data_IF_699027223467
#
_entry.id   IF_699027223467
#
_cell.length_a   1.000
_cell.length_b   1.000
_cell.length_c   1.000
_cell.angle_alpha   90.00
_cell.angle_beta   90.00
_cell.angle_gamma   90.00
#
_symmetry.space_group_name_H-M   'P 1'
#
loop_
_entity.id
_entity.type
_entity.pdbx_description
1 polymer ?
#
# COMPACT_ATOMS: atom_id res chain seq x y z
N UNK A 1 5.03 -66.69 -19.40
CA UNK A 1 4.36 -65.90 -19.29
C UNK A 1 5.50 -65.21 -17.99
N UNK A 2 6.11 -64.09 -18.70
CA UNK A 2 7.07 -63.11 -17.78
C UNK A 2 6.33 -62.49 -17.57
N UNK A 3 6.17 -61.93 -15.77
CA UNK A 3 5.65 -60.96 -15.05
C UNK A 3 6.20 -59.61 -15.52
N UNK A 4 6.03 -58.45 -15.77
CA UNK A 4 6.73 -57.38 -15.72
C UNK A 4 6.07 -56.57 -14.45
N UNK A 5 6.98 -56.34 -13.09
CA UNK A 5 6.79 -56.06 -12.11
C UNK A 5 6.96 -54.09 -12.40
N UNK A 6 5.81 -53.53 -12.15
CA UNK A 6 6.02 -51.78 -12.43
C UNK A 6 6.09 -51.09 -10.93
N UNK A 7 7.72 -51.45 -11.12
CA UNK A 7 7.79 -50.10 -10.08
C UNK A 7 7.08 -48.38 -9.99
N UNK A 8 6.07 -47.94 -8.78
CA UNK A 8 5.80 -47.02 -8.71
C UNK A 8 6.92 -46.40 -7.75
N UNK A 9 7.64 -45.27 -8.11
CA UNK A 9 8.45 -44.39 -7.80
C UNK A 9 7.35 -43.26 -6.76
N UNK A 10 7.44 -43.60 -5.81
CA UNK A 10 6.42 -42.61 -5.55
C UNK A 10 7.65 -41.13 -4.97
N UNK A 11 7.33 -40.22 -5.46
CA UNK A 11 7.91 -39.10 -5.51
C UNK A 11 7.99 -38.77 -4.15
N UNK A 12 8.69 -38.39 -3.13
CA UNK A 12 8.77 -37.78 -1.96
C UNK A 12 8.87 -36.14 -2.73
N UNK A 13 8.21 -35.16 -2.60
CA UNK A 13 8.07 -33.78 -2.53
C UNK A 13 8.72 -33.82 -1.40
N UNK A 14 9.55 -33.41 -1.43
CA UNK A 14 10.75 -32.71 -0.15
C UNK A 14 9.93 -31.40 0.24
N UNK A 15 9.45 -30.92 0.39
CA UNK A 15 8.79 -29.43 1.49
C UNK A 15 10.31 -29.01 1.66
N UNK A 16 10.48 -28.09 0.59
CA UNK A 16 11.99 -27.27 1.16
C UNK A 16 11.12 -26.13 2.63
N UNK A 17 12.03 -26.14 3.32
CA UNK A 17 11.84 -25.49 4.73
C UNK A 17 11.81 -23.54 3.92
N UNK A 18 10.72 -23.11 4.46
CA UNK A 18 10.02 -21.70 4.48
C UNK A 18 11.19 -21.37 5.05
N UNK A 19 11.68 -20.25 4.46
CA UNK A 19 13.43 -19.44 4.76
C UNK A 19 12.65 -18.73 5.79
N UNK A 20 12.95 -18.35 7.23
CA UNK A 20 12.29 -17.04 7.45
C UNK A 20 13.02 -15.82 6.99
N UNK A 21 11.74 -14.72 7.06
CA UNK A 21 12.16 -13.70 5.99
C UNK A 21 11.58 -12.31 7.04
N UNK A 22 12.33 -11.80 6.72
CA UNK A 22 12.97 -9.83 7.27
C UNK A 22 11.62 -9.38 6.89
N UNK A 23 10.78 -8.90 7.23
CA UNK A 23 9.66 -8.14 6.81
C UNK A 23 9.29 -7.05 7.16
N UNK A 24 9.74 -5.59 6.74
CA UNK A 24 9.15 -4.55 7.15
C UNK A 24 7.42 -4.46 7.14
N UNK A 25 6.72 -4.45 8.26
CA UNK A 25 5.76 -3.36 7.96
C UNK A 25 5.35 -2.02 8.28
N UNK A 26 4.41 -1.59 7.22
CA UNK A 26 3.65 -0.15 7.42
C UNK A 26 2.71 0.06 6.97
N UNK A 27 1.56 1.22 7.56
CA UNK A 27 0.25 1.44 7.13
C UNK A 27 0.14 3.02 6.87
N UNK A 28 -0.88 3.06 7.28
CA UNK A 28 -1.44 5.03 6.96
C UNK A 28 -2.21 4.93 8.02
N UNK A 29 -2.71 4.24 9.26
CA UNK A 29 -3.75 4.01 10.02
C UNK A 29 -2.95 4.64 11.33
N UNK A 30 -1.66 4.11 11.44
CA UNK A 30 -0.71 4.26 12.61
C UNK A 30 -0.65 2.91 13.55
N UNK A 31 0.71 3.35 14.04
CA UNK A 31 1.70 1.81 14.12
C UNK A 31 0.29 0.98 15.26
N UNK A 32 -0.41 1.68 16.21
CA UNK A 32 -0.78 0.45 16.85
C UNK A 32 -2.22 0.30 16.40
N UNK A 33 -2.65 0.42 15.18
CA UNK A 33 -3.83 0.73 14.79
C UNK A 33 -4.25 -1.51 14.48
N UNK A 34 -5.33 -1.56 15.32
CA UNK A 34 -5.86 -3.30 15.11
C UNK A 34 -4.94 -4.60 13.73
N UNK A 35 -5.13 -4.04 12.59
CA UNK A 35 -4.70 -4.51 11.33
C UNK A 35 -3.58 -4.59 11.31
N UNK A 36 -2.46 -3.83 11.24
CA UNK A 36 -0.81 -4.07 11.64
C UNK A 36 -0.45 -5.02 12.75
N UNK A 37 -0.95 -4.64 14.38
CA UNK A 37 -0.58 -5.16 14.99
C UNK A 37 -1.53 -7.19 15.02
N UNK A 38 -1.99 -7.15 14.49
CA UNK A 38 -2.69 -8.65 14.14
C UNK A 38 -1.31 -9.48 13.17
N UNK A 39 -1.46 -8.75 11.69
CA UNK A 39 -0.66 -9.15 10.63
C UNK A 39 0.75 -9.40 11.45
N UNK A 40 1.46 -8.21 12.11
CA UNK A 40 2.97 -8.22 13.21
C UNK A 40 3.01 -9.91 14.11
N UNK A 41 1.45 -9.94 15.01
CA UNK A 41 1.42 -11.29 15.97
C UNK A 41 1.59 -12.54 15.02
N UNK A 42 0.92 -12.70 13.76
CA UNK A 42 0.90 -13.81 12.71
C UNK A 42 2.03 -13.98 11.95
N UNK A 43 2.57 -12.83 11.54
CA UNK A 43 3.81 -13.14 10.63
C UNK A 43 5.12 -13.93 11.85
N UNK A 44 5.17 -13.21 13.27
CA UNK A 44 6.07 -13.72 13.90
C UNK A 44 5.77 -14.86 14.67
N UNK A 45 4.28 -15.62 14.81
CA UNK A 45 4.34 -16.58 14.69
C UNK A 45 4.34 -17.82 13.84
N UNK A 46 4.52 -17.61 13.11
CA UNK A 46 5.02 -17.94 11.32
C UNK A 46 6.87 -18.10 11.28
N UNK A 47 7.29 -17.69 12.28
CA UNK A 47 8.60 -17.75 12.19
C UNK A 47 9.74 -16.79 11.21
N UNK A 48 8.86 -15.08 11.26
CA UNK A 48 9.57 -14.44 10.34
C UNK A 48 10.07 -13.10 11.80
N UNK A 49 11.43 -12.91 10.55
CA UNK A 49 11.35 -11.29 11.78
C UNK A 49 10.95 -10.52 10.93
N UNK A 50 10.34 -9.55 12.41
CA UNK A 50 9.02 -8.76 11.54
C UNK A 50 9.76 -7.61 12.62
N UNK A 51 9.64 -6.62 12.07
CA UNK A 51 9.41 -4.91 12.36
C UNK A 51 8.43 -4.05 11.93
N UNK A 52 8.05 -3.01 12.93
CA UNK A 52 6.66 -2.02 12.50
C UNK A 52 7.68 -0.85 12.50
N UNK A 53 7.27 -0.08 11.15
CA UNK A 53 8.25 1.31 10.91
C UNK A 53 6.37 2.16 10.57
N UNK A 54 6.04 2.84 11.06
CA UNK A 54 4.36 3.28 10.89
C UNK A 54 4.46 4.83 11.12
N UNK A 55 3.26 5.56 10.93
CA UNK A 55 3.06 6.94 11.22
C UNK A 55 2.47 6.92 12.54
N UNK A 56 2.58 7.83 13.33
CA UNK A 56 2.55 7.91 14.58
C UNK A 56 0.68 8.01 14.73
N UNK A 57 0.23 8.45 14.23
CA UNK A 57 -1.60 8.10 14.35
C UNK A 57 -1.92 8.54 12.61
N UNK A 58 -2.88 8.09 12.15
CA UNK A 58 -3.75 7.98 11.02
C UNK A 58 -3.26 9.39 10.01
N UNK A 59 -3.05 9.24 8.83
CA UNK A 59 -2.37 9.60 7.86
C UNK A 59 -3.24 8.96 6.57
N UNK A 60 -4.43 8.89 6.33
CA UNK A 60 -5.14 8.33 5.44
C UNK A 60 -5.22 9.70 4.16
N UNK A 61 -5.54 9.03 3.38
CA UNK A 61 -5.47 10.14 2.24
C UNK A 61 -4.24 11.10 2.05
N UNK A 62 -2.78 10.78 2.35
CA UNK A 62 -1.61 11.82 2.43
C UNK A 62 -1.02 11.43 1.19
N UNK A 63 -1.56 10.11 0.71
CA UNK A 63 -0.83 9.30 -1.08
C UNK A 63 0.49 9.84 -0.79
N UNK A 64 1.31 9.85 -1.91
CA UNK A 64 2.64 9.69 -1.35
C UNK A 64 3.42 11.20 -0.61
N UNK A 65 2.60 11.76 -0.06
CA UNK A 65 3.14 12.95 0.74
C UNK A 65 4.55 12.70 1.32
N UNK A 66 5.76 13.26 1.32
CA UNK A 66 6.90 13.33 2.15
C UNK A 66 7.43 14.85 2.12
N UNK A 67 8.08 14.94 3.33
CA UNK A 67 8.29 16.05 3.50
C UNK A 67 9.82 16.78 3.93
N UNK A 68 10.70 17.20 3.19
CA UNK A 68 11.67 17.38 2.95
C UNK A 68 12.17 18.75 4.11
N UNK A 69 13.60 18.23 4.74
CA UNK A 69 14.16 19.78 5.49
C UNK A 69 13.43 19.69 7.08
N UNK A 70 12.81 18.70 7.28
CA UNK A 70 11.96 18.91 9.15
C UNK A 70 12.40 17.60 9.63
N UNK A 71 12.61 18.54 10.63
CA UNK A 71 12.66 17.62 11.97
C UNK A 71 12.11 16.63 11.68
N UNK A 72 12.83 15.02 12.30
CA UNK A 72 12.05 13.91 12.03
C UNK A 72 12.41 12.92 13.70
N UNK A 73 11.18 12.82 14.60
CA UNK A 73 11.78 11.78 15.48
C UNK A 73 11.21 10.69 15.65
N UNK A 74 12.24 9.45 15.67
CA UNK A 74 11.51 8.23 16.19
C UNK A 74 11.34 7.50 17.61
N UNK A 75 9.96 7.08 17.48
CA UNK A 75 9.62 6.52 18.99
C UNK A 75 9.40 5.15 18.44
N UNK A 76 9.44 4.42 20.09
CA UNK A 76 9.35 2.94 19.75
C UNK A 76 8.39 3.00 21.02
N UNK A 77 7.42 2.26 20.48
CA UNK A 77 6.20 1.17 21.36
C UNK A 77 6.62 1.19 22.57
N UNK A 78 6.18 1.57 23.69
CA UNK A 78 5.73 1.12 24.84
C UNK A 78 5.34 -0.50 25.59
N UNK A 79 4.32 -1.07 24.47
CA UNK A 79 3.75 -1.57 24.83
C UNK A 79 4.68 -3.08 24.32
N UNK A 80 4.98 -3.90 25.85
CA UNK A 80 5.68 -5.27 25.59
C UNK A 80 5.16 -6.31 24.81
N UNK A 81 4.39 -6.45 24.12
CA UNK A 81 3.45 -6.85 23.36
C UNK A 81 4.12 -6.85 21.44
N UNK A 82 4.92 -5.96 21.56
CA UNK A 82 5.09 -5.28 20.27
C UNK A 82 6.82 -4.48 20.44
N UNK A 83 7.85 -5.10 20.71
CA UNK A 83 8.98 -4.67 21.27
C UNK A 83 9.56 -4.05 19.64
N UNK A 84 9.15 -4.55 18.96
CA UNK A 84 10.19 -4.42 17.63
C UNK A 84 9.11 -3.37 16.44
N UNK A 85 8.10 -2.54 17.53
CA UNK A 85 7.80 -1.62 16.77
C UNK A 85 7.66 0.18 16.89
N UNK A 86 8.29 0.50 15.92
CA UNK A 86 8.56 1.52 15.70
C UNK A 86 7.25 3.35 14.96
N UNK A 87 7.56 4.05 15.49
CA UNK A 87 6.71 5.49 14.81
C UNK A 87 7.39 6.44 14.54
N UNK A 88 6.94 7.43 13.78
CA UNK A 88 7.45 8.28 12.92
C UNK A 88 6.89 9.89 13.56
N UNK A 89 6.98 10.88 13.91
CA UNK A 89 6.60 11.84 13.92
C UNK A 89 7.36 13.04 13.42
N UNK A 90 7.12 14.16 12.87
CA UNK A 90 7.56 15.16 12.40
C UNK A 90 7.25 16.76 12.87
N UNK A 91 8.09 17.58 12.45
CA UNK A 91 7.02 18.97 12.51
C UNK A 91 6.51 19.50 11.53
N UNK A 92 5.55 20.54 11.56
CA UNK A 92 5.06 21.49 10.40
C UNK A 92 5.42 23.23 11.56
N UNK A 93 4.78 24.02 10.35
CA UNK A 93 4.40 25.64 10.25
C UNK A 93 3.23 25.77 11.12
N UNK A 94 2.83 25.82 12.14
CA UNK A 94 1.42 26.36 12.48
C UNK A 94 1.10 27.04 13.36
N UNK A 95 0.09 27.99 13.30
CA UNK A 95 -0.11 29.23 13.90
C UNK A 95 -0.69 28.68 15.68
N UNK A 96 -0.22 29.14 16.68
CA UNK A 96 0.24 29.25 18.15
C UNK A 96 -1.18 29.59 18.66
N UNK A 97 -2.32 29.01 19.06
CA UNK A 97 -3.36 28.43 19.42
C UNK A 97 -3.87 29.53 21.08
N UNK A 98 -2.06 29.49 21.52
CA UNK A 98 -2.45 29.59 23.15
C UNK A 98 -2.01 31.27 23.26
N UNK A 99 -2.70 31.97 23.83
CA UNK A 99 -2.40 33.49 24.63
C UNK A 99 -0.83 33.90 24.34
N UNK A 100 0.19 32.90 24.93
CA UNK A 100 1.25 33.58 25.26
C UNK A 100 2.17 33.98 23.77
N UNK A 101 1.96 32.99 22.97
CA UNK A 101 2.32 33.15 21.41
C UNK A 101 1.09 33.16 20.19
N UNK A 102 -0.18 33.10 20.53
CA UNK A 102 -1.22 33.53 19.91
C UNK A 102 -1.16 34.47 18.38
N UNK A 103 -1.13 33.97 17.42
CA UNK A 103 -0.71 34.84 15.88
C UNK A 103 0.37 34.40 15.55
N UNK A 104 1.52 33.85 16.31
CA UNK A 104 2.90 33.46 15.91
C UNK A 104 3.17 32.29 14.94
N UNK A 105 3.91 32.37 14.21
CA UNK A 105 4.36 30.84 13.71
C UNK A 105 5.16 29.89 14.68
N UNK A 106 4.71 28.97 15.09
CA UNK A 106 5.55 27.90 15.64
C UNK A 106 5.31 26.36 15.41
N UNK A 107 6.60 26.11 15.85
CA UNK A 107 6.20 24.33 15.12
C UNK A 107 5.82 23.22 16.02
N UNK A 108 4.84 22.51 15.30
CA UNK A 108 3.85 21.80 15.97
C UNK A 108 4.08 20.42 15.32
N UNK A 109 4.67 20.15 16.24
CA UNK A 109 4.80 18.53 15.88
C UNK A 109 3.56 17.56 15.69
N UNK A 110 3.67 16.85 14.66
CA UNK A 110 2.88 15.97 13.62
C UNK A 110 3.15 14.55 13.65
N UNK A 111 2.13 13.67 13.22
CA UNK A 111 2.39 12.72 12.72
C UNK A 111 3.33 12.49 11.19
N UNK A 112 4.45 11.65 11.47
CA UNK A 112 5.23 11.66 9.80
C UNK A 112 4.04 10.92 8.90
N UNK A 113 4.08 10.58 7.45
CA UNK A 113 3.59 9.72 6.46
C UNK A 113 3.69 8.77 6.47
N UNK A 114 3.06 7.69 5.81
CA UNK A 114 3.57 6.40 5.52
C UNK A 114 4.43 6.60 4.12
N UNK A 115 4.92 6.86 3.62
CA UNK A 115 5.81 6.62 2.56
C UNK A 115 7.26 7.02 3.37
N UNK A 116 7.17 8.34 4.17
CA UNK A 116 8.60 8.65 5.45
C UNK A 116 9.01 7.40 6.55
N UNK A 117 7.25 6.66 6.92
CA UNK A 117 7.85 5.69 7.62
C UNK A 117 8.15 4.28 6.86
N UNK A 118 7.85 4.31 5.55
CA UNK A 118 8.54 3.09 5.15
C UNK A 118 10.00 3.82 4.53
N UNK A 119 10.67 4.73 4.44
CA UNK A 119 11.95 5.43 3.92
C UNK A 119 12.91 5.28 4.96
N UNK A 120 11.91 5.28 6.36
CA UNK A 120 12.58 5.21 7.69
C UNK A 120 12.86 3.78 7.95
N UNK A 121 11.89 2.59 7.55
CA UNK A 121 12.16 1.65 7.69
C UNK A 121 12.91 0.72 7.21
N UNK A 122 13.16 0.85 6.12
CA UNK A 122 14.40 0.52 4.81
C UNK A 122 16.02 0.82 5.46
N UNK A 123 15.89 2.26 5.90
CA UNK A 123 17.09 2.70 6.24
C UNK A 123 17.81 2.28 7.63
N UNK A 124 16.86 2.42 8.94
CA UNK A 124 17.03 2.19 10.12
C UNK A 124 16.51 1.00 10.97
N UNK A 125 15.29 1.02 10.68
CA UNK A 125 14.61 -0.05 11.37
C UNK A 125 14.48 -1.61 11.09
N UNK A 126 14.97 -1.97 9.89
CA UNK A 126 15.14 -3.00 9.33
C UNK A 126 15.95 -2.84 8.00
N UNK A 127 16.66 -2.33 7.88
CA UNK A 127 17.70 -2.45 6.55
C UNK A 127 17.80 -3.51 5.49
N UNK A 128 17.29 -3.60 4.33
CA UNK A 128 17.63 -5.13 3.19
C UNK A 128 16.19 -5.43 3.84
N UNK A 129 15.24 -5.23 3.80
CA UNK A 129 14.14 -6.60 4.17
C UNK A 129 13.88 -7.07 2.74
N UNK A 130 13.57 -8.74 3.16
CA UNK A 130 12.81 -9.38 1.84
C UNK A 130 11.39 -9.08 1.48
N UNK A 131 10.94 -8.23 2.00
CA UNK A 131 9.48 -7.95 1.82
C UNK A 131 9.42 -6.69 2.81
N UNK A 132 8.07 -5.74 1.99
CA UNK A 132 7.36 -5.06 2.72
C UNK A 132 6.10 -5.01 2.39
N UNK A 133 5.73 -5.17 3.56
CA UNK A 133 3.89 -5.27 3.63
C UNK A 133 3.59 -4.06 4.38
N UNK A 134 2.34 -2.98 3.45
CA UNK A 134 2.04 -1.86 4.05
C UNK A 134 0.18 -2.08 3.88
N UNK A 135 0.04 -2.19 4.84
CA UNK A 135 -1.76 -2.05 5.46
C UNK A 135 -1.70 -3.16 6.78
N UNK A 136 -2.27 -3.86 6.99
CA UNK A 136 -3.97 -4.01 5.82
C UNK A 136 -4.93 -2.21 6.67
N UNK A 137 -5.40 -1.92 5.53
CA UNK A 137 -5.69 -0.55 5.26
C UNK A 137 -7.27 -1.05 6.05
N UNK A 138 -7.86 -0.84 6.61
CA UNK A 138 -9.38 -0.40 6.57
C UNK A 138 -10.23 0.72 5.52
N UNK A 139 -10.50 0.07 4.50
CA UNK A 139 -11.03 0.65 2.89
C UNK A 139 -10.11 0.13 1.69
N UNK A 140 -10.66 -0.60 0.64
CA UNK A 140 -10.12 -1.16 0.14
C UNK A 140 -9.81 0.60 -1.20
N UNK A 141 -8.19 0.08 -1.41
CA UNK A 141 -7.94 0.76 -2.57
C UNK A 141 -7.54 0.36 -3.87
N UNK A 142 -8.50 0.88 -4.87
CA UNK A 142 -8.59 0.27 -5.94
C UNK A 142 -8.51 1.84 -7.16
N UNK A 143 -7.83 1.07 -7.87
CA UNK A 143 -8.09 1.79 -9.34
C UNK A 143 -7.68 3.27 -9.27
N UNK A 144 -8.03 4.50 -9.81
CA UNK A 144 -7.74 5.85 -9.47
C UNK A 144 -7.72 5.85 -8.33
N UNK A 145 -8.21 5.46 -7.27
CA UNK A 145 -8.02 6.09 -5.53
C UNK A 145 -6.66 5.87 -5.39
N UNK A 146 -6.61 4.60 -5.75
CA UNK A 146 -4.68 4.48 -5.36
C UNK A 146 -3.95 5.72 -5.40
N UNK A 147 -3.67 7.05 -6.51
CA UNK A 147 -3.46 8.05 -6.29
C UNK A 147 -2.97 8.83 -5.06
N UNK A 148 -4.23 9.36 -3.82
CA UNK A 148 -4.83 9.14 -2.76
C UNK A 148 -4.16 8.60 -1.53
N UNK A 149 -4.09 7.22 -2.22
CA UNK A 149 -3.90 6.16 -0.82
C UNK A 149 -2.54 6.00 -0.19
N UNK A 150 -2.51 6.22 0.62
CA UNK A 150 -0.97 6.01 1.63
C UNK A 150 -0.46 4.76 1.70
N UNK A 151 -1.57 3.61 1.78
CA UNK A 151 -0.88 2.28 1.62
C UNK A 151 -0.23 2.15 0.47
N UNK A 152 -0.88 2.59 -0.61
CA UNK A 152 -0.14 2.09 -2.00
C UNK A 152 0.80 3.26 -2.44
N UNK A 153 0.86 4.05 -1.98
CA UNK A 153 2.44 5.02 -2.49
C UNK A 153 3.45 4.16 -1.31
N UNK A 154 3.16 4.07 -0.20
CA UNK A 154 3.90 3.32 0.41
C UNK A 154 4.48 2.81 0.31
N UNK A 155 4.03 1.58 -0.11
CA UNK A 155 4.44 -0.11 -0.86
C UNK A 155 4.91 0.83 -2.39
N UNK A 156 4.45 1.30 -3.18
CA UNK A 156 5.31 1.99 -4.52
C UNK A 156 6.91 2.66 -4.14
N UNK A 157 6.82 3.16 -2.86
CA UNK A 157 8.37 3.81 -2.87
C UNK A 157 9.10 2.41 -2.27
N UNK A 158 8.94 1.13 -1.55
CA UNK A 158 9.31 0.42 -1.75
C UNK A 158 9.98 -0.61 -2.66
N UNK A 159 8.90 -0.37 -3.54
CA UNK A 159 9.27 -1.21 -4.74
C UNK A 159 10.38 -0.11 -5.73
N UNK A 160 10.16 1.23 -5.66
CA UNK A 160 11.01 1.90 -6.38
C UNK A 160 12.59 2.14 -5.52
N UNK A 161 12.72 1.83 -4.24
CA UNK A 161 13.51 1.32 -3.24
C UNK A 161 14.24 -0.03 -3.78
N UNK A 162 13.77 -0.62 -4.32
CA UNK A 162 14.78 -2.07 -4.93
C UNK A 162 13.71 -3.39 -4.11
N UNK A 163 13.35 -3.22 -3.08
CA UNK A 163 12.39 -4.29 -2.38
C UNK A 163 10.46 -4.35 -2.46
N UNK A 164 10.77 -5.75 -3.07
CA UNK A 164 8.93 -6.15 -3.18
C UNK A 164 8.45 -5.66 -2.10
N UNK A 165 7.10 -5.64 -2.73
CA UNK A 165 6.25 -4.82 -1.80
C UNK A 165 4.39 -5.18 -2.09
N UNK A 166 4.10 -5.54 -0.96
CA UNK A 166 2.40 -5.46 -0.71
C UNK A 166 1.66 -4.25 -0.06
N UNK A 167 0.97 -4.20 -0.93
CA UNK A 167 0.01 -2.64 -0.63
C UNK A 167 -1.59 -3.51 -0.24
N UNK A 168 -1.52 -3.73 0.69
CA UNK A 168 -2.25 -4.53 1.85
C UNK A 168 -3.90 -3.69 2.35
N UNK A 169 -5.22 -3.58 1.46
CA UNK A 169 -6.50 -3.23 1.87
C UNK A 169 -7.52 -4.33 2.32
N UNK A 170 -8.60 -4.07 3.38
CA UNK A 170 -9.43 -4.73 3.29
C UNK A 170 -10.91 -4.38 3.06
N UNK A 171 -12.66 -4.57 3.06
CA UNK A 171 -13.38 -3.98 3.16
C UNK A 171 -13.14 -2.87 4.13
N UNK A 172 -13.87 -1.93 4.14
CA UNK A 172 -14.08 -0.54 4.92
C UNK A 172 -14.49 -1.11 6.41
N UNK A 173 -15.77 -2.45 6.33
CA UNK A 173 -16.76 -2.98 7.81
C UNK A 173 -16.02 -3.98 8.28
N UNK A 174 -15.07 -4.82 6.91
CA UNK A 174 -14.20 -5.71 8.14
C UNK A 174 -13.49 -5.19 9.13
N UNK A 175 -14.15 -5.87 10.30
CA UNK A 175 -13.42 -5.73 11.87
C UNK A 175 -12.40 -7.26 12.31
N UNK A 176 -12.62 -8.39 11.47
CA UNK A 176 -11.52 -9.58 12.08
C UNK A 176 -9.94 -9.21 11.41
N UNK A 177 -9.37 -8.54 12.42
CA UNK A 177 -8.13 -8.45 12.21
C UNK A 177 -7.46 -9.57 12.04
N UNK A 178 -7.57 -10.52 12.91
CA UNK A 178 -6.66 -11.92 12.81
C UNK A 178 -6.96 -12.50 11.32
N UNK A 179 -8.16 -12.63 11.29
CA UNK A 179 -8.28 -13.02 9.88
C UNK A 179 -7.73 -12.86 8.15
N UNK A 180 -7.62 -11.56 8.10
CA UNK A 180 -7.05 -10.25 7.53
C UNK A 180 -5.56 -10.79 7.62
N UNK A 181 -5.50 -11.12 8.96
CA UNK A 181 -3.65 -11.06 8.98
C UNK A 181 -3.43 -12.49 8.48
N UNK A 182 -3.96 -13.79 8.68
CA UNK A 182 -3.81 -14.99 8.79
C UNK A 182 -3.89 -15.45 6.65
N UNK A 183 -4.87 -14.54 6.13
CA UNK A 183 -4.55 -14.60 4.77
C UNK A 183 -3.90 -14.01 3.97
N UNK A 184 -3.15 -12.87 4.67
CA UNK A 184 -2.06 -12.35 4.22
C UNK A 184 -0.52 -12.82 4.75
N UNK A 185 -0.42 -13.94 5.86
CA UNK A 185 0.46 -14.60 6.09
C UNK A 185 0.74 -15.82 5.23
N UNK A 186 -0.85 -16.67 4.50
CA UNK A 186 -0.89 -17.54 4.20
C UNK A 186 -0.26 -16.99 2.64
N UNK A 187 -0.72 -15.76 1.94
CA UNK A 187 0.01 -15.28 0.67
C UNK A 187 1.63 -15.22 0.79
N UNK A 188 1.94 -14.82 2.02
CA UNK A 188 3.44 -14.59 2.35
C UNK A 188 4.28 -15.88 1.74
N UNK A 189 3.30 -17.26 2.24
CA UNK A 189 4.24 -18.34 2.25
C UNK A 189 3.69 -18.68 1.27
N UNK A 190 2.91 -18.68 0.28
CA UNK A 190 2.90 -18.99 -1.02
C UNK A 190 3.72 -18.47 -1.96
N UNK A 191 4.32 -16.79 -1.51
CA UNK A 191 5.32 -16.25 -2.58
C UNK A 191 6.47 -16.76 -2.43
N UNK A 192 6.96 -17.59 -0.78
CA UNK A 192 8.24 -17.75 -0.41
C UNK A 192 8.16 -18.95 -0.88
N UNK A 193 7.29 -20.18 -0.94
CA UNK A 193 7.51 -21.21 -1.72
C UNK A 193 7.75 -21.09 -3.58
N UNK A 194 7.24 -20.17 -4.28
CA UNK A 194 7.41 -20.26 -5.56
C UNK A 194 7.83 -18.77 -5.77
N UNK A 195 9.32 -18.87 -5.20
CA UNK A 195 10.04 -17.49 -5.75
C UNK A 195 10.66 -17.88 -7.02
N UNK A 196 11.33 -16.50 -7.36
CA UNK A 196 11.71 -16.43 -8.61
C UNK A 196 13.02 -17.04 -8.90
N UNK A 197 13.56 -17.51 -9.95
CA UNK A 197 14.35 -18.40 -10.15
C UNK A 197 15.90 -17.68 -9.53
N UNK A 198 15.86 -16.31 -9.36
CA UNK A 198 16.95 -15.45 -8.67
C UNK A 198 16.82 -15.64 -7.09
N UNK A 199 15.95 -16.56 -7.06
CA UNK A 199 15.27 -16.53 -5.19
C UNK A 199 14.08 -15.00 -4.64
N UNK A 200 13.96 -13.95 -5.61
CA UNK A 200 13.13 -13.42 -5.38
C UNK A 200 12.35 -13.36 -4.64
N UNK A 201 10.91 -13.42 -4.01
CA UNK A 201 9.86 -13.11 -3.93
C UNK A 201 8.73 -13.00 -4.95
N UNK A 202 9.17 -11.63 -5.34
CA UNK A 202 8.45 -10.97 -7.08
C UNK A 202 9.18 -10.57 -7.75
N UNK A 203 8.98 -10.12 -9.05
CA UNK A 203 9.87 -9.82 -10.45
C UNK A 203 10.36 -8.34 -9.39
N UNK A 204 11.96 -8.26 -10.30
CA UNK A 204 12.34 -6.79 -9.88
C UNK A 204 11.43 -5.61 -10.29
N UNK A 205 11.19 -4.60 -8.94
CA UNK A 205 10.67 -3.50 -9.95
C UNK A 205 9.24 -3.81 -9.63
N UNK A 206 8.33 -4.90 -9.08
CA UNK A 206 7.52 -5.08 -9.08
C UNK A 206 6.32 -5.44 -7.77
N UNK A 207 5.36 -4.62 -7.31
CA UNK A 207 4.72 -4.79 -5.53
C UNK A 207 3.53 -5.30 -6.64
N UNK A 208 2.62 -5.95 -5.49
CA UNK A 208 1.18 -5.99 -5.73
C UNK A 208 0.31 -5.40 -4.56
N UNK A 209 -0.87 -4.80 -5.73
CA UNK A 209 -1.62 -4.65 -4.61
C UNK A 209 -3.04 -5.40 -4.35
N UNK A 210 -3.29 -5.84 -3.59
CA UNK A 210 -4.28 -6.66 -2.86
C UNK A 210 -5.89 -6.28 -1.97
N UNK A 211 -6.24 -6.01 -2.60
CA UNK A 211 -7.83 -5.69 -1.78
C UNK A 211 -8.93 -7.35 -1.64
N UNK A 212 -9.17 -7.31 -0.09
CA UNK A 212 -9.64 -8.34 0.41
C UNK A 212 -11.60 -7.70 -0.03
N UNK A 213 -12.56 -8.46 -0.40
CA UNK A 213 -13.93 -8.38 -0.22
C UNK A 213 -14.37 -8.48 1.26
N UNK A 214 -15.27 -8.04 1.73
CA UNK A 214 -15.91 -8.41 3.21
C UNK A 214 -15.94 -9.96 3.35
N UNK A 215 -15.13 -10.73 4.35
CA UNK A 215 -14.65 -11.74 4.22
C UNK A 215 -15.85 -12.83 4.38
N UNK A 216 -16.85 -12.63 4.42
CA UNK A 216 -18.20 -13.80 4.81
C UNK A 216 -18.51 -13.27 3.07
N UNK A 217 -18.12 -13.03 2.27
CA UNK A 217 -18.59 -13.34 1.16
C UNK A 217 -17.18 -13.42 0.07
N UNK A 218 -16.53 -13.67 0.47
CA UNK A 218 -14.85 -13.94 0.00
C UNK A 218 -15.45 -15.40 -0.91
N UNK A 219 -14.91 -15.61 -2.20
CA UNK A 219 -15.11 -16.89 -2.78
C UNK A 219 -13.75 -17.30 -3.40
N UNK A 220 -12.73 -16.63 -3.51
CA UNK A 220 -11.33 -17.31 -3.64
C UNK A 220 -10.34 -16.20 -3.98
N UNK A 221 -9.18 -15.84 -4.40
CA UNK A 221 -8.52 -15.12 -5.24
C UNK A 221 -8.42 -15.16 -6.46
N UNK A 222 -8.23 -13.46 -7.12
CA UNK A 222 -8.01 -13.32 -8.45
C UNK A 222 -6.74 -12.92 -8.87
N UNK A 223 -6.13 -13.32 -9.69
CA UNK A 223 -4.85 -12.27 -10.33
C UNK A 223 -6.23 -11.43 -11.45
N UNK A 224 -6.00 -9.99 -11.19
CA UNK A 224 -6.29 -8.84 -11.86
C UNK A 224 -5.45 -7.83 -12.58
N UNK A 225 -5.89 -6.54 -12.86
CA UNK A 225 -5.33 -5.40 -13.09
C UNK A 225 -6.23 -4.12 -12.09
N UNK A 226 -5.65 -3.31 -11.87
CA UNK A 226 -5.56 -2.32 -11.05
C UNK A 226 -6.57 -1.29 -11.34
N UNK A 227 -6.43 -1.16 -13.12
CA UNK A 227 -7.64 -0.36 -13.83
C UNK A 227 -7.70 0.93 -13.51
N UNK A 228 -9.28 1.35 -14.38
CA UNK A 228 -9.19 2.69 -13.97
C UNK A 228 -10.82 2.63 -13.26
N UNK A 229 -11.52 1.44 -13.31
CA UNK A 229 -12.61 1.54 -12.69
C UNK A 229 -12.63 2.14 -10.84
N UNK A 230 -13.31 2.75 -10.81
CA UNK A 230 -13.74 2.64 -8.95
C UNK A 230 -14.85 2.91 -8.76
N UNK A 231 -15.33 2.16 -7.34
CA UNK A 231 -16.95 2.60 -7.16
C UNK A 231 -17.66 3.84 -6.86
N UNK A 232 -16.81 4.59 -6.45
CA UNK A 232 -16.76 6.59 -6.31
C UNK A 232 -15.42 7.23 -6.70
N UNK A 233 -15.90 8.52 -7.22
CA UNK A 233 -14.81 9.07 -7.26
C UNK A 233 -15.12 10.52 -6.59
N UNK A 234 -14.23 10.88 -5.82
CA UNK A 234 -13.64 12.23 -4.72
C UNK A 234 -14.41 13.85 -6.26
N UNK A 235 -15.25 14.46 -5.86
CA UNK A 235 -15.50 15.81 -6.25
C UNK A 235 -15.63 16.74 -5.30
N UNK A 236 -15.35 17.82 -5.56
CA UNK A 236 -15.88 19.48 -4.94
C UNK A 236 -17.04 19.80 -5.08
N UNK A 237 -18.36 19.75 -3.70
CA UNK A 237 -19.72 19.94 -3.74
C UNK A 237 -19.94 21.31 -2.72
N UNK A 238 -20.66 22.02 -3.00
CA UNK A 238 -20.92 23.17 -2.06
C UNK A 238 -21.78 22.53 -0.76
N UNK A 239 -22.52 21.28 -0.53
CA UNK A 239 -22.91 20.95 0.95
C UNK A 239 -22.23 19.60 0.52
N UNK A 240 -21.73 19.17 1.82
CA UNK A 240 -21.46 18.25 2.45
C UNK A 240 -22.55 16.98 3.05
N UNK A 241 -23.27 18.09 3.29
CA UNK A 241 -24.82 17.33 4.23
C UNK A 241 -25.56 15.96 4.02
N UNK A 242 -24.68 15.76 2.94
CA UNK A 242 -25.04 14.37 2.33
C UNK A 242 -23.77 12.91 3.13
N UNK A 243 -22.96 13.87 3.26
CA UNK A 243 -21.51 12.79 4.07
C UNK A 243 -22.13 12.90 5.51
N UNK A 244 -22.30 14.10 5.93
CA UNK A 244 -22.42 14.48 7.66
C UNK A 244 -23.34 15.72 7.52
N UNK A 245 -24.67 14.83 8.47
CA UNK A 245 -25.60 16.29 8.41
C UNK A 245 -25.06 17.32 9.25
N UNK A 246 -23.90 16.94 10.22
CA UNK A 246 -22.79 18.28 10.41
C UNK A 246 -22.23 19.49 9.79
N UNK A 247 -22.26 18.70 8.80
CA UNK A 247 -21.27 19.65 7.29
C UNK A 247 -22.57 20.52 6.81
N UNK A 248 -24.18 20.16 6.66
CA UNK A 248 -24.66 20.46 6.18
C UNK A 248 -24.77 22.21 5.82
N UNK A 249 -24.99 22.72 4.18
CA UNK A 249 -24.69 23.71 4.27
C UNK A 249 -22.67 23.86 3.68
N UNK A 250 -22.25 23.65 4.44
CA UNK A 250 -20.63 23.88 4.35
C UNK A 250 -19.70 23.30 2.96
N UNK A 251 -18.96 24.01 1.90
CA UNK A 251 -18.47 23.34 0.89
C UNK A 251 -17.16 22.39 1.18
N UNK A 252 -16.86 21.48 -0.08
CA UNK A 252 -15.59 20.67 0.60
C UNK A 252 -15.67 19.56 -0.76
N UNK A 253 -14.95 18.82 -0.02
CA UNK A 253 -14.54 17.69 -1.15
C UNK A 253 -15.62 15.97 -0.36
N UNK A 254 -16.68 15.86 -1.47
CA UNK A 254 -17.50 14.59 -1.36
C UNK A 254 -16.67 13.68 -1.95
N UNK A 255 -18.03 12.75 -2.62
CA UNK A 255 -17.78 11.82 -3.37
C UNK A 255 -18.89 11.66 -4.29
N UNK A 256 -18.99 10.98 -5.25
CA UNK A 256 -20.53 10.67 -6.20
C UNK A 256 -20.12 8.92 -6.72
N UNK A 257 -21.32 8.63 -6.46
CA UNK A 257 -20.95 7.08 -6.90
C UNK A 257 -20.95 6.97 -8.35
N UNK A 258 -19.72 6.32 -8.50
CA UNK A 258 -19.97 5.96 -10.67
C UNK A 258 -20.97 5.17 -11.12
N UNK A 259 -20.78 5.39 -12.70
CA UNK A 259 -21.65 4.63 -13.24
C UNK A 259 -21.53 3.19 -12.98
N UNK A 260 -22.04 1.95 -13.32
CA UNK A 260 -21.31 0.75 -13.37
C UNK A 260 -20.34 0.67 -14.36
N UNK A 261 -19.80 -0.86 -13.96
CA UNK A 261 -18.49 -0.79 -14.91
C UNK A 261 -18.89 -1.65 -16.07
N UNK A 262 -18.22 -1.25 -17.37
CA UNK A 262 -18.77 -1.95 -18.66
C UNK A 262 -17.60 -3.08 -19.03
N UNK A 263 -18.07 -3.53 -20.41
CA UNK A 263 -16.76 -4.64 -20.86
C UNK A 263 -15.52 -3.97 -21.09
N UNK A 264 -15.03 -2.78 -20.89
CA UNK A 264 -13.72 -2.36 -20.52
C UNK A 264 -12.64 -3.05 -19.15
N UNK A 265 -14.12 -2.39 -18.47
CA UNK A 265 -13.44 -2.93 -16.86
C UNK A 265 -13.18 -4.48 -16.61
N UNK A 266 -13.56 -5.25 -17.11
CA UNK A 266 -13.97 -6.29 -16.49
C UNK A 266 -12.69 -7.43 -15.93
N UNK A 267 -11.53 -7.28 -16.24
CA UNK A 267 -10.05 -7.41 -15.16
C UNK A 267 -9.92 -6.12 -14.35
N UNK A 268 -10.77 -5.07 -14.02
CA UNK A 268 -10.07 -4.25 -12.51
C UNK A 268 -10.35 -5.06 -11.86
N UNK A 269 -9.46 -4.62 -10.61
CA UNK A 269 -9.90 -5.03 -9.44
C UNK A 269 -10.75 -5.00 -8.71
N UNK A 270 -11.54 -3.62 -9.05
CA UNK A 270 -12.79 -2.92 -8.53
C UNK A 270 -13.99 -3.84 -8.80
N UNK A 271 -14.16 -4.61 -10.00
CA UNK A 271 -15.12 -5.32 -10.18
C UNK A 271 -15.28 -6.58 -9.53
N UNK A 272 -13.74 -7.40 -9.18
CA UNK A 272 -13.55 -9.03 -8.90
C UNK A 272 -13.49 -8.43 -7.51
N UNK A 273 -13.09 -7.04 -6.62
CA UNK A 273 -13.76 -7.36 -4.93
C UNK A 273 -15.13 -7.35 -5.31
N UNK A 274 -16.05 -6.47 -5.67
CA UNK A 274 -18.00 -6.35 -5.37
C UNK A 274 -18.14 -7.68 -5.85
N UNK A 275 -17.33 -8.70 -6.36
CA UNK A 275 -17.62 -9.96 -6.62
C UNK A 275 -17.64 -11.26 -5.58
N UNK A 276 -17.23 -10.25 -4.57
CA UNK A 276 -16.43 -11.57 -3.74
C UNK A 276 -15.03 -11.90 -3.67
N UNK A 277 -14.42 -11.82 -4.39
CA UNK A 277 -12.75 -12.05 -4.70
C UNK A 277 -11.67 -11.47 -3.96
N UNK A 278 -10.76 -11.96 -3.20
CA UNK A 278 -9.78 -11.30 -2.94
C UNK A 278 -8.75 -11.13 -4.45
N UNK A 279 -8.58 -9.90 -4.93
CA UNK A 279 -7.91 -9.42 -6.11
C UNK A 279 -5.96 -9.50 -5.73
N UNK A 280 -5.38 -9.62 -6.55
CA UNK A 280 -4.07 -9.68 -6.67
C UNK A 280 -3.55 -9.14 -7.78
N UNK A 281 -3.01 -7.55 -7.85
CA UNK A 281 -3.10 -6.46 -9.26
C UNK A 281 -1.70 -6.50 -8.69
N UNK A 282 -0.65 -6.69 -10.23
CA UNK A 282 1.33 -6.01 -9.89
C UNK A 282 0.78 -4.91 -10.47
N UNK A 283 1.54 -4.19 -9.71
CA UNK A 283 2.01 -2.96 -10.39
C UNK A 283 3.62 -2.43 -9.82
N UNK A 284 3.80 -1.64 -11.20
CA UNK A 284 5.27 -1.08 -10.91
C UNK A 284 5.00 0.54 -10.62
N UNK A 285 5.99 0.76 -9.67
CA UNK A 285 6.04 1.85 -9.24
C UNK A 285 6.49 3.28 -10.16
N UNK A 286 6.94 2.94 -11.07
CA UNK A 286 7.28 4.37 -11.66
C UNK A 286 6.37 4.62 -12.66
N UNK A 287 5.34 5.71 -12.54
CA UNK A 287 4.86 6.38 -13.47
C UNK A 287 5.16 6.12 -15.50
N UNK A 288 4.85 5.60 -15.97
CA UNK A 288 4.94 5.41 -17.51
C UNK A 288 3.64 5.09 -18.32
N UNK A 289 3.52 5.93 -19.38
CA UNK A 289 2.76 5.36 -20.24
C UNK A 289 3.16 5.06 -21.82
N UNK A 290 3.59 3.60 -21.72
CA UNK A 290 4.58 3.69 -23.15
C UNK A 290 3.76 3.11 -23.82
N UNK A 291 2.52 3.13 -23.90
CA UNK A 291 1.54 3.10 -25.42
C UNK A 291 1.52 4.09 -26.37
N UNK A 292 1.56 5.46 -25.41
CA UNK A 292 1.56 7.07 -25.66
C UNK A 292 2.50 7.42 -26.43
N UNK A 293 3.37 7.23 -25.68
CA UNK A 293 4.64 7.50 -26.26
C UNK A 293 5.26 8.19 -27.32
N UNK A 294 4.77 6.57 -28.08
CA UNK A 294 5.34 7.42 -29.65
C UNK A 294 4.32 7.75 -30.72
N UNK A 295 3.11 8.16 -30.24
CA UNK A 295 1.73 9.06 -30.58
C UNK A 295 1.72 10.19 -29.65
N UNK A 296 2.46 10.59 -28.97
CA UNK A 296 3.00 12.00 -28.43
C UNK A 296 4.02 12.71 -28.97
N UNK A 297 5.21 11.84 -28.89
CA UNK A 297 6.75 11.90 -29.75
C UNK A 297 5.90 12.28 -30.82
N UNK A 298 5.34 11.92 -31.67
CA UNK A 298 4.81 12.21 -33.17
C UNK A 298 4.28 13.82 -33.47
N UNK A 299 3.40 13.89 -31.94
CA UNK A 299 2.51 15.23 -32.03
C UNK A 299 3.82 16.38 -31.26
N UNK A 300 4.73 16.15 -30.80
CA UNK A 300 5.12 16.88 -30.38
C UNK A 300 6.61 17.28 -30.93
N UNK A 301 6.81 16.25 -31.72
CA UNK A 301 7.81 16.47 -32.83
C UNK A 301 8.08 17.80 -33.74
N UNK A 302 7.57 18.29 -34.04
CA UNK A 302 7.35 19.73 -34.84
C UNK A 302 7.62 20.82 -33.64
N UNK A 303 7.20 20.98 -32.62
CA UNK A 303 7.68 21.50 -30.87
C UNK A 303 9.61 21.41 -30.97
N UNK A 304 10.12 20.33 -31.09
CA UNK A 304 11.06 19.72 -30.60
C UNK A 304 11.90 20.21 -31.41
N UNK A 305 11.67 19.98 -32.86
CA UNK A 305 12.67 20.80 -34.07
C UNK A 305 12.31 22.31 -34.17
N UNK A 306 11.79 22.75 -33.19
CA UNK A 306 11.95 24.16 -33.10
C UNK A 306 12.70 24.89 -32.02
N UNK A 307 13.19 23.93 -31.21
CA UNK A 307 14.10 24.13 -29.91
C UNK A 307 15.08 25.66 -29.94
N UNK A 308 14.93 26.74 -30.27
CA UNK A 308 14.71 27.87 -29.54
C UNK A 308 14.45 28.29 -28.39
N UNK A 309 14.88 27.42 -27.06
CA UNK A 309 14.36 27.39 -25.84
C UNK A 309 15.87 28.01 -25.73
N UNK A 310 15.67 29.65 -25.80
CA UNK A 310 16.68 30.75 -25.60
C UNK A 310 16.63 30.14 -23.74
N UNK A 311 17.64 30.17 -23.30
CA UNK A 311 18.23 30.28 -21.97
C UNK A 311 17.40 31.29 -21.37
N UNK A 312 17.16 31.21 -20.16
CA UNK A 312 16.72 33.21 -19.93
C UNK A 312 18.33 33.54 -19.24
N UNK A 313 18.34 34.47 -19.98
CA UNK A 313 19.39 35.50 -19.79
C UNK A 313 19.76 35.78 -18.11
N UNK A 314 20.97 35.94 -17.56
CA UNK A 314 21.15 35.62 -16.13
C UNK A 314 20.78 36.79 -15.87
#
# INVERSE_FOLDING_TARGET
MRVTALLLAAGCAVAQPAFALNILLSNDDGYRHPNIRALYSALKADGHTVRIAAPYSDQSARGGAFFFGRETQVGRDDDPAYPDSYYLTTTEKGLCETDSCAGKQVDIRISGTPVMAVLLGLEKVLPHPDLVIVGPNPGNNLGALNSASGTFNAASVAVLSGVPALAVSADLKEQDSPRIAALVTHLVDALDRHRQADGALLPKGVGLNLNLPPLEKLQGARLTRIGRYVPFHALYTEDLGKLDAKLAGKPGIGFAWSPPPDASNAEDEAVWVAKGYLTLSPFNALPGAPADSERLGAALTPLLGQATLTEPKP
#
